data_IF_818818287739
#
_entry.id   IF_818818287739
#
_cell.length_a   1.000
_cell.length_b   1.000
_cell.length_c   1.000
_cell.angle_alpha   90.00
_cell.angle_beta   90.00
_cell.angle_gamma   90.00
#
_symmetry.space_group_name_H-M   'P 1'
#
loop_
_entity.id
_entity.type
_entity.pdbx_description
1 polymer ?
#
# COMPACT_ATOMS: atom_id res chain seq x y z
N UNK A 1 -10.99 36.27 13.14
CA UNK A 1 -9.46 37.63 12.84
C UNK A 1 -8.29 36.62 12.63
N UNK A 2 -7.83 36.44 11.69
CA UNK A 2 -6.54 36.09 10.77
C UNK A 2 -5.52 37.19 11.09
N UNK A 3 -4.34 37.04 11.23
CA UNK A 3 -3.34 37.74 11.43
C UNK A 3 -1.62 37.16 11.30
N UNK A 4 -1.18 38.15 10.61
CA UNK A 4 0.63 38.01 10.64
C UNK A 4 0.96 38.96 10.88
N UNK A 5 1.87 38.77 11.35
CA UNK A 5 3.92 39.65 12.01
C UNK A 5 4.43 39.40 11.27
N UNK A 6 5.25 40.52 10.40
CA UNK A 6 6.39 40.14 9.89
C UNK A 6 7.53 41.45 10.14
N UNK A 7 8.92 41.22 10.31
CA UNK A 7 9.93 41.78 9.85
C UNK A 7 10.52 42.35 8.92
N UNK A 8 9.97 43.26 8.69
CA UNK A 8 10.33 43.85 7.11
C UNK A 8 11.51 45.18 7.54
N UNK A 9 12.44 45.94 6.35
CA UNK A 9 13.51 46.80 6.63
C UNK A 9 12.62 48.08 5.41
N UNK A 10 12.54 49.05 6.05
CA UNK A 10 12.36 49.98 5.19
C UNK A 10 13.49 51.12 5.00
N UNK A 11 13.94 51.27 3.84
CA UNK A 11 15.18 52.15 3.63
C UNK A 11 16.28 52.22 4.36
N UNK A 12 16.16 52.19 5.82
CA UNK A 12 17.29 52.27 6.89
C UNK A 12 17.99 51.12 7.29
N UNK A 13 18.94 50.60 8.05
CA UNK A 13 19.29 49.55 9.19
C UNK A 13 18.05 49.64 10.22
N UNK A 14 17.22 50.33 10.75
CA UNK A 14 16.41 49.73 11.68
C UNK A 14 15.52 48.57 11.19
N UNK A 15 15.45 47.52 11.89
CA UNK A 15 13.98 46.85 11.55
C UNK A 15 12.28 47.44 11.85
N UNK A 16 11.83 47.33 10.73
CA UNK A 16 9.94 47.57 11.51
C UNK A 16 9.21 46.17 11.92
N UNK A 17 8.55 45.87 11.81
CA UNK A 17 7.23 45.40 12.35
C UNK A 17 5.92 45.53 11.56
N UNK A 18 5.88 44.91 10.79
CA UNK A 18 4.50 44.93 10.30
C UNK A 18 3.27 43.93 10.29
N UNK A 19 2.30 44.65 11.16
CA UNK A 19 0.98 43.46 10.90
C UNK A 19 -0.25 43.56 10.07
N UNK A 20 -0.19 42.67 9.51
CA UNK A 20 -1.82 42.44 8.54
C UNK A 20 -2.97 41.88 9.38
N UNK A 21 -3.82 42.29 9.37
CA UNK A 21 -4.99 41.22 10.21
C UNK A 21 -6.00 40.85 8.92
N UNK A 22 -6.94 40.29 9.18
CA UNK A 22 -7.76 40.26 8.11
C UNK A 22 -9.51 39.36 8.80
N UNK A 23 -10.23 39.95 8.55
CA UNK A 23 -11.38 39.14 8.94
C UNK A 23 -11.73 37.71 8.27
N UNK A 24 -12.21 37.86 7.00
CA UNK A 24 -11.94 36.26 6.12
C UNK A 24 -11.48 36.32 4.94
N UNK A 25 -10.54 36.79 3.84
CA UNK A 25 -9.29 36.96 3.36
C UNK A 25 -8.78 38.14 2.70
N UNK A 26 -7.67 38.65 2.08
CA UNK A 26 -7.40 39.78 1.83
C UNK A 26 -8.34 40.48 0.84
N UNK A 27 -9.07 39.55 0.44
CA UNK A 27 -9.98 39.75 -0.86
C UNK A 27 -10.79 41.29 -0.37
N UNK A 28 -11.90 41.10 0.76
CA UNK A 28 -12.70 41.67 1.69
C UNK A 28 -11.86 42.94 2.83
N UNK A 29 -10.57 43.27 2.04
CA UNK A 29 -9.77 44.65 3.07
C UNK A 29 -9.17 43.63 4.29
N UNK A 30 -8.65 44.09 4.75
CA UNK A 30 -7.33 44.12 5.80
C UNK A 30 -6.99 45.57 6.65
N UNK A 31 -6.28 45.37 7.76
CA UNK A 31 -6.00 46.60 8.59
C UNK A 31 -4.77 46.40 8.32
N UNK A 32 -3.80 47.57 8.42
CA UNK A 32 -2.20 47.18 8.71
C UNK A 32 -1.87 48.20 10.01
N UNK A 33 -0.67 47.33 10.19
CA UNK A 33 -0.08 48.16 11.69
C UNK A 33 1.59 48.24 11.71
N UNK A 34 1.99 49.15 11.45
CA UNK A 34 3.73 49.31 11.54
C UNK A 34 4.02 49.84 12.79
N UNK A 35 5.62 49.13 13.34
CA UNK A 35 6.09 49.74 14.25
C UNK A 35 7.52 49.83 14.33
N UNK A 36 7.90 50.68 14.98
CA UNK A 36 9.62 50.47 14.43
C UNK A 36 10.19 50.00 16.41
N UNK A 37 9.00 49.59 16.91
CA UNK A 37 8.99 49.40 18.55
C UNK A 37 8.78 50.33 19.40
N UNK A 38 8.82 52.05 18.78
CA UNK A 38 9.29 52.91 19.40
C UNK A 38 7.46 53.98 19.12
N UNK A 39 7.37 53.69 18.23
CA UNK A 39 6.03 54.74 17.66
C UNK A 39 5.25 53.25 16.67
N UNK A 40 4.52 53.94 16.30
CA UNK A 40 3.21 53.28 15.36
C UNK A 40 2.26 53.65 14.80
N UNK A 41 2.25 53.06 13.77
CA UNK A 41 1.19 53.83 12.46
C UNK A 41 -0.04 52.91 11.99
N UNK A 42 -1.18 53.04 11.83
CA UNK A 42 -2.16 52.06 11.63
C UNK A 42 -3.07 52.44 10.16
N UNK A 43 -3.26 51.81 9.37
CA UNK A 43 -3.79 51.91 8.30
C UNK A 43 -4.97 50.81 7.78
N UNK A 44 -5.95 51.07 7.03
CA UNK A 44 -6.87 50.38 6.69
C UNK A 44 -6.99 50.44 4.87
N UNK A 45 -7.24 49.08 4.53
CA UNK A 45 -6.88 49.17 3.07
C UNK A 45 -8.50 47.91 2.45
N UNK A 46 -9.72 48.74 2.38
CA UNK A 46 -10.48 48.42 1.67
C UNK A 46 -10.92 47.56 0.27
N UNK A 47 -11.87 46.88 0.25
CA UNK A 47 -11.59 45.63 -0.88
C UNK A 47 -11.45 47.01 -1.95
N UNK A 48 -12.32 48.08 -2.52
CA UNK A 48 -12.45 48.96 -3.59
C UNK A 48 -10.60 49.72 -3.64
N UNK A 49 -9.86 49.36 -2.76
CA UNK A 49 -8.40 50.34 -2.88
C UNK A 49 -7.62 49.46 -3.74
N UNK A 50 -7.86 48.27 -4.45
CA UNK A 50 -6.04 47.77 -5.50
C UNK A 50 -5.97 48.03 -6.58
N UNK A 51 -5.29 49.03 -6.28
CA UNK A 51 -4.77 49.48 -8.01
C UNK A 51 -3.77 48.68 -8.16
N UNK A 52 -3.36 47.82 -9.27
CA UNK A 52 -2.43 47.63 -9.90
C UNK A 52 -1.72 48.40 -10.92
N UNK A 53 -0.56 48.44 -11.26
CA UNK A 53 0.06 48.44 -12.89
C UNK A 53 1.61 48.15 -13.01
N UNK A 54 2.24 47.54 -13.35
CA UNK A 54 3.73 47.73 -14.26
C UNK A 54 4.18 48.61 -14.73
N UNK A 55 5.63 49.22 -14.72
CA UNK A 55 6.68 48.70 -14.76
C UNK A 55 8.14 49.44 -13.42
N UNK A 56 8.74 48.34 -12.83
CA UNK A 56 9.40 48.86 -11.64
C UNK A 56 8.11 49.57 -10.72
N UNK A 57 7.33 48.52 -10.24
CA UNK A 57 6.01 48.41 -10.16
C UNK A 57 5.66 48.77 -8.68
N UNK A 58 4.82 50.12 -8.81
CA UNK A 58 4.07 50.20 -7.25
C UNK A 58 2.84 49.13 -7.45
N UNK A 59 3.75 47.98 -6.20
CA UNK A 59 2.19 47.34 -6.09
C UNK A 59 1.24 47.83 -4.98
N UNK A 60 1.18 48.70 -4.37
CA UNK A 60 0.16 49.06 -3.81
C UNK A 60 0.89 50.64 -3.12
N UNK A 61 0.12 51.55 -2.18
CA UNK A 61 0.11 52.18 -1.50
C UNK A 61 -0.66 52.41 -0.62
N UNK A 62 -0.61 52.60 0.70
CA UNK A 62 -1.79 52.60 1.78
C UNK A 62 -0.98 54.15 2.65
N UNK A 63 -1.81 54.97 2.85
CA UNK A 63 -1.91 55.77 4.12
C UNK A 63 -1.96 55.74 5.47
N UNK A 64 -0.79 55.62 6.11
CA UNK A 64 -0.72 55.05 7.46
C UNK A 64 -1.12 56.21 8.47
N UNK A 65 -1.83 56.43 9.51
CA UNK A 65 -1.80 57.26 9.97
C UNK A 65 -1.10 56.63 11.91
N UNK A 66 -0.92 58.07 13.07
CA UNK A 66 -0.14 57.66 13.68
C UNK A 66 -1.28 56.86 15.05
N UNK A 67 -0.78 55.55 15.53
CA UNK A 67 -1.63 54.86 16.22
C UNK A 67 -2.20 55.80 17.27
N UNK A 68 -3.47 55.62 17.78
CA UNK A 68 -3.95 56.25 19.15
C UNK A 68 -3.13 56.42 20.20
N UNK A 69 -3.02 54.74 20.50
CA UNK A 69 -2.49 54.10 21.86
C UNK A 69 -1.12 52.93 20.94
N UNK A 70 0.21 53.69 20.96
CA UNK A 70 0.99 52.85 20.57
C UNK A 70 1.75 51.83 21.19
N UNK A 71 1.28 52.34 22.76
CA UNK A 71 1.79 51.19 23.32
C UNK A 71 1.03 49.82 23.80
N UNK A 72 -0.25 50.13 23.56
CA UNK A 72 -1.81 48.77 23.68
C UNK A 72 -1.24 48.41 22.44
N UNK A 73 -0.78 48.59 21.22
CA UNK A 73 -0.33 48.21 20.30
C UNK A 73 0.30 47.16 19.83
N UNK A 74 1.90 48.16 20.32
CA UNK A 74 2.83 46.68 20.71
C UNK A 74 2.73 45.75 21.83
N UNK A 75 2.29 46.08 22.88
CA UNK A 75 1.62 45.31 23.80
C UNK A 75 0.76 43.62 22.81
N UNK A 76 0.01 44.20 22.35
CA UNK A 76 -0.78 42.96 21.71
C UNK A 76 -0.52 42.72 20.59
N UNK A 77 0.50 43.36 19.97
CA UNK A 77 1.24 42.24 18.98
C UNK A 77 1.84 41.32 19.69
N UNK A 78 2.95 41.59 20.72
CA UNK A 78 4.00 41.14 21.72
C UNK A 78 3.12 39.55 22.12
N UNK A 79 1.99 40.42 22.58
CA UNK A 79 1.14 39.26 23.60
C UNK A 79 0.33 38.06 22.34
N UNK A 80 -0.39 38.56 21.23
CA UNK A 80 -0.91 37.64 20.52
C UNK A 80 0.46 36.53 19.66
N UNK A 81 1.91 37.00 19.33
CA UNK A 81 2.68 36.49 19.14
C UNK A 81 3.19 35.41 20.12
N UNK A 82 3.66 35.53 21.16
CA UNK A 82 3.46 35.09 22.78
C UNK A 82 2.57 33.54 22.91
N UNK A 83 0.77 34.23 22.43
CA UNK A 83 0.06 33.52 22.24
C UNK A 83 0.20 32.33 21.72
N UNK A 84 0.57 32.87 20.20
CA UNK A 84 0.56 31.95 18.69
C UNK A 84 1.83 31.19 19.00
N UNK A 85 2.69 30.73 19.29
CA UNK A 85 3.73 30.59 19.83
C UNK A 85 3.38 29.54 20.56
N UNK A 86 3.09 29.85 22.47
CA UNK A 86 2.52 28.70 22.96
C UNK A 86 1.15 27.73 22.38
N UNK A 87 0.25 27.90 21.78
CA UNK A 87 -0.39 27.18 21.02
C UNK A 87 0.54 26.60 19.76
N UNK A 88 0.98 26.45 18.77
CA UNK A 88 2.28 26.19 18.09
C UNK A 88 3.02 25.32 18.77
N UNK A 89 3.58 25.48 20.04
CA UNK A 89 4.36 24.57 20.80
C UNK A 89 3.72 23.45 21.00
N UNK A 90 2.62 23.65 21.61
CA UNK A 90 1.14 22.46 22.25
C UNK A 90 0.85 21.71 20.80
N UNK A 91 0.55 22.10 20.07
CA UNK A 91 0.50 21.66 18.65
C UNK A 91 1.68 20.71 18.35
N UNK A 92 2.69 21.01 18.21
CA UNK A 92 3.95 20.25 18.13
C UNK A 92 4.18 19.28 18.91
N UNK A 93 3.88 19.69 20.27
CA UNK A 93 3.98 18.14 21.44
C UNK A 93 2.59 17.26 21.38
N UNK A 94 1.59 17.36 21.00
CA UNK A 94 0.69 16.73 20.56
C UNK A 94 0.76 15.46 18.98
N UNK A 95 1.52 16.52 18.37
CA UNK A 95 2.03 15.82 16.50
C UNK A 95 3.37 14.81 17.45
N UNK A 96 4.12 14.93 18.00
CA UNK A 96 5.28 14.90 18.28
C UNK A 96 4.80 13.12 19.20
N UNK A 97 3.80 13.26 19.83
CA UNK A 97 3.36 11.99 20.46
C UNK A 97 3.18 11.27 19.76
N UNK A 98 1.80 12.08 18.85
CA UNK A 98 1.35 10.75 18.04
C UNK A 98 2.42 9.81 17.25
N UNK A 99 3.17 11.18 16.31
CA UNK A 99 4.32 10.72 15.43
C UNK A 99 5.02 9.42 16.50
N UNK A 100 5.19 9.40 17.33
CA UNK A 100 5.56 8.60 18.49
C UNK A 100 4.86 7.07 18.50
N UNK A 101 3.62 7.19 19.23
CA UNK A 101 2.52 6.02 19.07
C UNK A 101 2.26 5.39 17.93
N UNK A 102 2.29 6.20 16.06
CA UNK A 102 2.20 5.89 15.24
C UNK A 102 3.41 4.93 14.78
N UNK A 103 4.74 5.45 15.03
CA UNK A 103 6.22 4.79 14.81
C UNK A 103 6.07 3.11 15.65
N UNK A 104 5.82 3.20 16.89
CA UNK A 104 5.37 1.97 17.73
C UNK A 104 4.52 1.08 17.61
N UNK A 105 3.53 2.01 16.94
CA UNK A 105 2.43 0.36 16.57
C UNK A 105 2.74 0.04 15.22
N UNK A 106 3.21 0.82 14.27
CA UNK A 106 3.62 0.19 12.81
C UNK A 106 4.98 -0.80 13.16
N UNK A 107 5.85 -0.59 14.34
CA UNK A 107 7.18 -1.81 14.57
C UNK A 107 6.10 -2.79 15.17
N UNK A 108 5.22 -2.69 15.50
CA UNK A 108 4.22 -3.41 16.56
C UNK A 108 3.61 -4.55 15.43
N UNK A 109 2.71 -4.16 14.38
CA UNK A 109 2.40 -4.59 13.38
C UNK A 109 3.77 -5.13 12.50
N UNK A 110 4.38 -4.59 12.29
CA UNK A 110 5.88 -5.47 11.37
C UNK A 110 6.27 -7.06 12.13
N UNK A 111 6.19 -6.72 13.56
CA UNK A 111 6.33 -7.82 13.93
C UNK A 111 5.47 -9.18 14.31
N UNK A 112 4.17 -8.42 14.56
CA UNK A 112 2.84 -9.65 14.26
C UNK A 112 2.93 -10.18 12.94
N UNK A 113 3.30 -9.82 12.07
CA UNK A 113 2.60 -10.00 10.29
C UNK A 113 4.20 -10.85 10.39
N UNK A 114 5.69 -10.53 11.24
CA UNK A 114 6.49 -11.43 10.64
C UNK A 114 6.20 -12.95 11.39
N UNK A 115 5.85 -12.86 12.56
CA UNK A 115 5.04 -13.90 13.44
C UNK A 115 4.05 -14.56 12.78
N UNK A 116 2.93 -14.22 12.19
CA UNK A 116 2.32 -14.97 11.15
C UNK A 116 2.85 -15.77 10.17
N UNK A 117 3.56 -15.34 9.41
CA UNK A 117 4.14 -15.73 8.03
C UNK A 117 5.03 -16.60 8.45
N UNK A 118 5.76 -16.84 9.36
CA UNK A 118 6.16 -18.15 10.32
C UNK A 118 5.50 -18.86 10.74
N UNK A 119 5.00 -18.99 11.16
CA UNK A 119 3.57 -19.81 12.06
C UNK A 119 3.02 -20.15 10.18
N UNK A 120 2.67 -19.45 9.40
CA UNK A 120 1.65 -20.09 8.03
C UNK A 120 2.61 -20.98 7.48
N UNK A 121 3.96 -20.46 7.32
CA UNK A 121 5.05 -21.36 7.35
C UNK A 121 5.41 -22.98 7.47
N UNK A 122 5.47 -22.65 8.89
CA UNK A 122 5.59 -23.98 9.65
C UNK A 122 3.98 -24.74 9.56
N UNK A 123 3.14 -24.12 9.83
CA UNK A 123 1.67 -25.00 8.85
C UNK A 123 1.70 -25.85 7.91
N UNK A 124 2.40 -24.65 6.73
CA UNK A 124 2.38 -25.79 5.66
C UNK A 124 3.07 -26.50 5.11
N UNK A 125 4.58 -26.26 5.88
CA UNK A 125 5.11 -27.54 6.25
C UNK A 125 4.95 -29.27 6.30
N UNK A 126 4.17 -28.59 7.67
CA UNK A 126 3.29 -29.76 8.24
C UNK A 126 2.22 -30.11 7.77
N UNK A 127 1.75 -29.87 6.82
CA UNK A 127 0.82 -30.12 5.99
C UNK A 127 1.36 -31.10 4.85
N UNK A 128 2.21 -30.33 3.95
CA UNK A 128 3.11 -31.02 2.89
C UNK A 128 3.25 -32.39 3.38
N UNK A 129 4.40 -32.46 4.59
CA UNK A 129 4.46 -33.18 5.28
C UNK A 129 3.75 -34.82 5.16
N UNK A 130 2.16 -34.58 5.55
CA UNK A 130 1.43 -35.49 5.78
C UNK A 130 0.72 -35.51 4.68
N UNK A 131 0.42 -34.72 3.66
CA UNK A 131 0.09 -35.02 2.41
C UNK A 131 0.98 -35.93 1.18
N UNK A 132 2.13 -35.97 1.62
CA UNK A 132 3.67 -36.75 1.15
C UNK A 132 3.44 -38.14 1.73
N UNK A 133 2.76 -38.24 2.67
CA UNK A 133 3.29 -39.77 3.94
C UNK A 133 1.52 -40.20 3.15
N UNK A 134 0.62 -39.40 3.11
CA UNK A 134 -0.50 -40.24 2.31
C UNK A 134 -0.62 -40.66 0.75
N UNK A 135 0.31 -39.89 -0.10
CA UNK A 135 0.85 -40.61 -1.26
C UNK A 135 1.52 -41.36 -1.19
N UNK A 136 2.24 -41.43 -0.71
CA UNK A 136 3.68 -42.45 -0.44
C UNK A 136 3.35 -43.70 -0.02
N UNK A 137 2.24 -43.78 0.82
CA UNK A 137 1.31 -44.96 1.49
C UNK A 137 0.03 -45.80 -0.04
N UNK A 138 -0.66 -44.66 -0.25
CA UNK A 138 -1.38 -45.45 -1.72
C UNK A 138 -0.59 -45.95 -2.71
N UNK A 139 0.71 -45.10 -3.41
CA UNK A 139 1.59 -45.00 -4.16
C UNK A 139 1.95 -46.90 -3.53
N UNK A 140 2.79 -47.01 -2.54
CA UNK A 140 2.72 -48.47 -2.33
C UNK A 140 1.99 -49.55 -2.40
N UNK A 141 0.82 -48.92 -1.96
CA UNK A 141 -0.51 -49.63 -2.09
C UNK A 141 -1.11 -50.45 -3.40
N UNK A 142 -0.81 -49.28 -4.32
CA UNK A 142 -1.09 -49.28 -6.09
C UNK A 142 0.37 -50.48 -6.47
N UNK A 143 1.61 -49.96 -6.05
CA UNK A 143 2.45 -51.18 -6.57
C UNK A 143 2.39 -52.71 -6.02
N UNK A 144 1.73 -52.60 -4.61
CA UNK A 144 1.72 -54.40 -4.20
C UNK A 144 0.31 -55.06 -4.58
N UNK A 145 -0.48 -53.97 -5.38
CA UNK A 145 -1.43 -54.45 -5.90
C UNK A 145 -1.02 -54.84 -7.19
N UNK A 146 -0.82 -53.93 -8.19
CA UNK A 146 -0.11 -54.22 -9.28
C UNK A 146 0.42 -55.36 -10.02
N UNK A 147 1.57 -55.91 -8.70
CA UNK A 147 2.60 -56.63 -8.57
C UNK A 147 1.03 -58.16 -8.15
N UNK A 148 0.69 -58.10 -7.34
CA UNK A 148 -0.45 -59.43 -7.22
C UNK A 148 -1.26 -59.65 -8.23
N UNK A 149 -1.83 -58.39 -9.12
CA UNK A 149 -2.37 -58.49 -10.27
C UNK A 149 -1.92 -59.51 -11.50
N UNK A 150 -0.47 -58.78 -11.15
CA UNK A 150 0.59 -59.40 -12.33
C UNK A 150 1.03 -61.40 -11.80
N UNK A 151 0.89 -61.48 -10.62
CA UNK A 151 1.12 -63.02 -10.59
C UNK A 151 -0.24 -63.46 -10.24
N UNK A 152 -1.00 -62.89 -10.76
CA UNK A 152 -2.33 -63.58 -10.61
C UNK A 152 -2.84 -64.34 -12.09
N UNK A 153 -2.28 -62.80 -13.08
CA UNK A 153 -2.16 -63.12 -14.34
C UNK A 153 -1.28 -64.24 -14.62
N UNK A 154 -1.23 -65.56 -15.24
CA UNK A 154 0.02 -66.22 -15.15
C UNK A 154 0.23 -65.85 -17.04
N UNK A 155 1.19 -65.53 -17.30
CA UNK A 155 1.70 -65.48 -18.83
C UNK A 155 0.69 -66.53 -19.21
N UNK A 156 0.05 -66.54 -20.17
CA UNK A 156 -0.49 -67.31 -20.64
C UNK A 156 0.56 -68.17 -22.20
N UNK A 157 1.72 -67.61 -21.58
CA UNK A 157 3.09 -68.39 -22.51
C UNK A 157 3.59 -68.79 -21.68
N UNK A 158 3.97 -70.69 -21.58
CA UNK A 158 4.62 -71.49 -21.38
C UNK A 158 3.53 -73.04 -21.70
N UNK A 159 3.29 -73.92 -22.54
CA UNK A 159 3.30 -75.20 -22.97
C UNK A 159 2.47 -75.20 -24.37
N UNK A 160 3.06 -75.33 -25.34
CA UNK A 160 3.31 -76.23 -26.40
C UNK A 160 4.76 -77.09 -26.61
N UNK A 161 4.52 -78.00 -25.89
CA UNK A 161 5.14 -79.34 -26.18
C UNK A 161 4.21 -80.49 -26.81
N UNK A 162 4.24 -80.42 -28.04
CA UNK A 162 3.76 -81.23 -28.54
C UNK A 162 3.98 -81.13 -30.15
N UNK A 163 4.97 -81.58 -30.75
CA UNK A 163 5.24 -82.20 -32.14
C UNK A 163 3.77 -82.42 -32.78
N UNK A 164 3.71 -81.65 -33.51
CA UNK A 164 2.40 -81.68 -35.40
C UNK A 164 2.86 -80.71 -36.51
N UNK A 165 4.08 -80.78 -37.20
CA UNK A 165 4.19 -80.33 -38.68
C UNK A 165 3.10 -79.40 -39.16
N UNK A 166 3.40 -78.27 -39.43
CA UNK A 166 3.06 -77.01 -40.54
C UNK A 166 1.94 -76.13 -40.51
N UNK A 167 2.31 -75.06 -40.11
CA UNK A 167 2.48 -73.69 -41.14
C UNK A 167 0.86 -73.48 -40.98
N UNK A 168 0.91 -71.79 -40.91
CA UNK A 168 -0.23 -70.62 -41.61
C UNK A 168 -1.74 -70.70 -41.37
N UNK A 169 -2.05 -69.78 -40.86
CA UNK A 169 -3.24 -68.74 -41.30
C UNK A 169 -4.38 -69.70 -42.10
N UNK A 170 -5.53 -69.12 -41.78
CA UNK A 170 -6.56 -67.70 -41.01
C UNK A 170 -7.96 -67.76 -41.20
N UNK A 171 -8.55 -67.48 -40.65
CA UNK A 171 -9.66 -66.81 -40.66
C UNK A 171 -11.13 -67.63 -39.66
N UNK A 172 -12.22 -66.27 -39.12
CA UNK A 172 -13.89 -66.41 -39.87
C UNK A 172 -13.53 -67.01 -37.89
N UNK A 173 -14.21 -65.33 -36.71
CA UNK A 173 -15.55 -64.89 -37.04
C UNK A 173 -16.51 -65.60 -36.12
N UNK A 174 -16.87 -65.05 -34.99
CA UNK A 174 -18.28 -64.59 -35.20
C UNK A 174 -18.67 -64.61 -33.89
N UNK A 175 -19.19 -63.66 -33.53
CA UNK A 175 -20.36 -63.49 -32.31
C UNK A 175 -20.33 -64.68 -30.95
N UNK A 176 -20.98 -63.91 -29.85
CA UNK A 176 -22.11 -62.91 -28.82
C UNK A 176 -21.86 -62.93 -27.64
N UNK A 177 -22.12 -61.39 -27.36
CA UNK A 177 -22.81 -60.97 -25.87
C UNK A 177 -22.80 -61.43 -24.73
N UNK A 178 -21.49 -61.92 -23.93
CA UNK A 178 -22.46 -61.73 -21.81
C UNK A 178 -21.95 -60.58 -21.66
N UNK A 179 -22.86 -59.79 -21.24
CA UNK A 179 -23.26 -58.80 -20.33
C UNK A 179 -21.88 -58.40 -19.33
N UNK A 180 -22.51 -57.08 -19.22
CA UNK A 180 -21.27 -55.79 -18.75
C UNK A 180 -21.64 -56.87 -16.72
N UNK A 181 -20.84 -56.80 -16.07
CA UNK A 181 -20.45 -56.48 -14.76
C UNK A 181 -19.92 -55.18 -14.16
N UNK A 182 -21.00 -54.28 -13.97
CA UNK A 182 -20.50 -53.06 -14.10
C UNK A 182 -19.57 -53.13 -12.20
N UNK A 183 -18.47 -52.79 -12.53
CA UNK A 183 -17.55 -52.50 -11.19
C UNK A 183 -17.44 -51.05 -10.20
N UNK A 184 -17.23 -51.60 -9.51
CA UNK A 184 -17.87 -50.18 -7.96
C UNK A 184 -16.61 -49.05 -8.20
N UNK A 185 -15.56 -49.26 -8.82
CA UNK A 185 -14.79 -48.49 -9.39
C UNK A 185 -14.46 -47.16 -10.26
N UNK A 186 -15.59 -47.32 -10.65
CA UNK A 186 -16.41 -45.99 -11.40
C UNK A 186 -16.68 -44.87 -10.64
N UNK A 187 -16.93 -44.75 -9.28
CA UNK A 187 -17.31 -43.41 -8.61
C UNK A 187 -16.12 -42.31 -9.05
N UNK A 188 -16.39 -41.35 -9.25
CA UNK A 188 -15.43 -40.50 -9.54
C UNK A 188 -14.78 -40.01 -8.79
N UNK A 189 -13.19 -39.87 -8.23
CA UNK A 189 -12.50 -39.08 -7.57
C UNK A 189 -13.01 -37.44 -7.63
N UNK A 190 -13.64 -37.08 -6.51
CA UNK A 190 -13.89 -35.53 -6.31
C UNK A 190 -12.81 -34.94 -5.97
N UNK A 191 -12.53 -34.27 -6.95
CA UNK A 191 -11.60 -33.22 -7.03
C UNK A 191 -12.38 -31.95 -6.41
N UNK A 192 -11.41 -31.56 -5.30
CA UNK A 192 -12.03 -30.69 -4.71
C UNK A 192 -11.38 -29.40 -4.58
N UNK A 193 -12.09 -28.67 -6.02
CA UNK A 193 -11.26 -27.52 -6.59
C UNK A 193 -12.28 -26.33 -5.63
N UNK A 194 -11.10 -25.23 -5.52
CA UNK A 194 -11.72 -24.26 -4.12
C UNK A 194 -13.53 -23.58 -4.42
N UNK A 195 -14.31 -24.01 -5.49
CA UNK A 195 -15.26 -23.51 -6.00
C UNK A 195 -16.45 -24.29 -5.17
N UNK A 196 -15.88 -25.00 -4.76
CA UNK A 196 -17.53 -26.33 -4.31
C UNK A 196 -18.01 -26.09 -2.37
N UNK A 197 -17.38 -24.84 -2.00
CA UNK A 197 -17.72 -24.57 -0.87
C UNK A 197 -19.00 -23.76 -0.70
N UNK A 198 -19.77 -23.75 -1.51
CA UNK A 198 -20.93 -23.33 -1.49
C UNK A 198 -22.19 -24.30 -0.92
N UNK A 199 -22.10 -25.58 -1.32
CA UNK A 199 -22.87 -26.35 -1.05
C UNK A 199 -22.27 -26.80 0.58
N UNK A 200 -21.89 -26.06 1.57
CA UNK A 200 -22.05 -26.50 2.63
C UNK A 200 -22.12 -25.39 3.87
N UNK A 201 -22.81 -24.10 3.44
CA UNK A 201 -23.68 -23.34 4.21
C UNK A 201 -22.42 -22.28 4.93
N UNK A 202 -21.58 -22.06 4.16
CA UNK A 202 -20.57 -20.82 4.75
C UNK A 202 -20.59 -19.82 3.71
N UNK A 203 -20.77 -18.80 3.89
CA UNK A 203 -21.40 -17.42 3.13
C UNK A 203 -20.07 -16.60 3.51
N UNK A 204 -19.26 -17.05 2.07
CA UNK A 204 -18.38 -16.13 1.89
C UNK A 204 -18.60 -14.87 0.91
N UNK A 205 -17.96 -13.21 1.67
CA UNK A 205 -18.43 -12.45 1.07
C UNK A 205 -17.43 -12.09 -0.60
N UNK A 206 -18.19 -11.40 -1.35
CA UNK A 206 -17.40 -11.42 -2.68
C UNK A 206 -16.95 -10.26 -3.06
N UNK A 207 -16.24 -9.76 -2.28
CA UNK A 207 -15.48 -8.33 -2.44
C UNK A 207 -14.26 -8.26 -3.17
N UNK A 208 -13.51 -9.72 -3.54
CA UNK A 208 -12.57 -9.83 -4.52
C UNK A 208 -12.57 -10.25 -5.76
N UNK A 209 -12.38 -8.83 -6.52
CA UNK A 209 -12.01 -9.07 -8.05
C UNK A 209 -10.74 -9.62 -8.59
N UNK A 210 -10.58 -10.52 -9.75
CA UNK A 210 -9.68 -11.24 -9.92
C UNK A 210 -8.93 -10.26 -11.04
N UNK A 211 -7.52 -9.37 -10.27
CA UNK A 211 -6.97 -8.64 -11.36
C UNK A 211 -5.58 -9.17 -11.12
N UNK A 212 -4.83 -9.38 -11.91
CA UNK A 212 -3.97 -10.60 -12.76
C UNK A 212 -2.90 -10.64 -12.02
N UNK A 213 -2.42 -11.96 -11.99
CA UNK A 213 -0.90 -12.82 -12.06
C UNK A 213 0.11 -11.79 -12.60
N UNK A 214 0.66 -10.63 -11.19
CA UNK A 214 1.67 -10.32 -11.35
C UNK A 214 3.18 -11.01 -9.80
N UNK A 215 3.86 -12.19 -10.92
CA UNK A 215 5.11 -12.45 -9.76
C UNK A 215 6.21 -11.74 -9.80
N UNK A 216 6.53 -11.67 -8.46
CA UNK A 216 7.52 -10.28 -7.60
C UNK A 216 9.31 -10.99 -8.63
N UNK A 217 9.07 -9.59 -9.43
CA UNK A 217 10.60 -9.46 -9.76
C UNK A 217 11.95 -9.05 -8.75
N UNK A 218 12.79 -9.88 -8.53
CA UNK A 218 13.77 -10.18 -7.68
C UNK A 218 14.38 -9.14 -8.58
N UNK A 219 15.56 -8.08 -7.38
CA UNK A 219 16.56 -7.19 -7.38
C UNK A 219 17.30 -7.38 -8.21
N UNK A 220 18.27 -6.02 -8.62
CA UNK A 220 19.67 -5.95 -8.59
C UNK A 220 19.52 -4.41 -7.99
N UNK A 221 20.05 -3.59 -7.10
CA UNK A 221 20.90 -2.52 -6.85
C UNK A 221 21.90 -2.09 -7.69
N UNK A 222 22.37 -1.23 -8.33
CA UNK A 222 23.46 -0.71 -8.68
C UNK A 222 23.71 0.90 -8.44
N UNK A 223 24.38 1.34 -7.26
CA UNK A 223 24.85 2.41 -6.94
C UNK A 223 25.39 2.84 -8.46
N UNK A 224 25.74 4.01 -8.66
CA UNK A 224 26.44 4.96 -9.71
C UNK A 224 25.98 6.08 -9.74
N UNK A 225 27.13 6.68 -8.83
CA UNK A 225 27.21 8.85 -8.86
C UNK A 225 27.45 8.82 -10.37
N UNK A 226 27.10 9.39 -10.66
CA UNK A 226 28.05 10.77 -11.28
C UNK A 226 27.00 12.30 -11.55
N UNK A 227 27.28 13.32 -10.98
CA UNK A 227 27.00 14.55 -11.61
C UNK A 227 27.84 14.94 -12.99
N UNK A 228 27.41 15.31 -13.97
CA UNK A 228 27.49 16.78 -13.81
C UNK A 228 26.84 18.24 -13.85
N UNK A 229 26.76 19.34 -14.15
CA UNK A 229 27.23 20.54 -14.84
C UNK A 229 28.19 21.12 -14.26
N UNK A 230 28.51 22.16 -15.05
CA UNK A 230 27.67 23.15 -16.55
C UNK A 230 28.49 23.02 -17.57
N UNK A 231 27.76 23.61 -18.63
CA UNK A 231 28.26 24.40 -19.81
C UNK A 231 27.71 25.79 -20.33
N UNK A 232 28.82 26.81 -20.01
CA UNK A 232 28.36 27.77 -20.82
C UNK A 232 28.66 28.03 -22.41
N UNK A 233 27.83 29.17 -22.87
CA UNK A 233 27.85 29.40 -24.64
C UNK A 233 26.52 29.22 -25.05
N UNK A 234 26.03 30.01 -25.75
CA UNK A 234 25.99 31.41 -26.23
C UNK A 234 25.16 32.80 -25.90
#
# INVERSE_FOLDING_TARGET
MSGIVQQISVGAATPYFLRVDWAVDLGAGFTLALTDGHSAWIGEVSEDEKICNDISVHLGSVELQPAPDPLELKQEMIGQSLKYSTDLESKNCQLLEENRRLKQEHQRILRELGQQVEDKDMLEGKMYSRFVMVLNEKKAKIRGLQEAVRHLQPTEDQQADGEGTQSDNESKDRKEETVQRIHPSQEQTILITGCNLVSQGMSVDQTFSDEEDEQPWRKRRLLHTLSPEPSEQE
#
